data_IF_449314439835
#
_entry.id   IF_449314439835
#
_cell.length_a   1.000
_cell.length_b   1.000
_cell.length_c   1.000
_cell.angle_alpha   90.00
_cell.angle_beta   90.00
_cell.angle_gamma   90.00
#
_symmetry.space_group_name_H-M   'P 1'
#
loop_
_entity.id
_entity.type
_entity.pdbx_description
1 polymer ?
#
# COMPACT_ATOMS: atom_id res chain seq x y z
N UNK A 1 14.93 -28.52 -2.96
CA UNK A 1 13.56 -28.60 -1.67
C UNK A 1 14.32 -27.37 -0.87
N UNK A 2 14.21 -26.26 -0.17
CA UNK A 2 15.25 -24.88 0.34
C UNK A 2 15.33 -25.76 2.08
N UNK A 3 16.27 -26.03 2.36
CA UNK A 3 16.59 -26.61 3.71
C UNK A 3 16.60 -25.40 5.01
N UNK A 4 16.61 -25.64 6.44
CA UNK A 4 17.05 -24.51 6.89
C UNK A 4 18.57 -24.31 7.38
N UNK A 5 18.89 -23.17 7.07
CA UNK A 5 20.57 -23.22 7.20
C UNK A 5 20.52 -22.53 8.66
N UNK A 6 21.40 -22.35 9.41
CA UNK A 6 21.85 -21.59 10.80
C UNK A 6 22.61 -20.24 10.12
N UNK A 7 22.29 -19.43 10.57
CA UNK A 7 22.70 -17.99 10.30
C UNK A 7 23.47 -17.40 10.95
N UNK A 8 22.77 -17.06 12.87
CA UNK A 8 23.24 -16.26 13.55
C UNK A 8 22.71 -17.23 14.74
N UNK A 9 23.31 -16.42 15.84
CA UNK A 9 23.42 -16.76 16.91
C UNK A 9 22.25 -15.47 17.86
N UNK A 10 21.03 -16.38 18.32
CA UNK A 10 19.87 -15.28 18.97
C UNK A 10 20.84 -13.97 20.03
N UNK A 11 21.66 -14.68 20.05
CA UNK A 11 22.63 -13.24 21.32
C UNK A 11 23.04 -12.13 20.00
N UNK A 12 23.22 -12.55 19.05
CA UNK A 12 23.94 -11.88 18.17
C UNK A 12 22.36 -10.71 17.63
N UNK A 13 21.34 -10.53 17.84
CA UNK A 13 20.61 -9.76 17.46
C UNK A 13 19.16 -9.26 18.63
N UNK A 14 19.29 -8.13 19.16
CA UNK A 14 18.50 -7.79 20.41
C UNK A 14 17.61 -7.70 19.96
N UNK A 15 16.62 -6.91 21.24
CA UNK A 15 15.02 -6.94 20.81
C UNK A 15 14.95 -6.04 21.41
N UNK A 16 14.39 -4.66 20.76
CA UNK A 16 13.94 -5.11 18.98
C UNK A 16 15.95 -4.93 18.08
N UNK A 17 15.60 -5.57 17.30
CA UNK A 17 16.93 -5.66 16.96
C UNK A 17 17.01 -6.22 15.05
N UNK A 18 17.77 -5.78 14.32
CA UNK A 18 17.97 -7.03 12.81
C UNK A 18 19.44 -7.07 12.40
N UNK A 19 19.39 -7.88 11.57
CA UNK A 19 21.05 -8.02 10.54
C UNK A 19 20.57 -8.70 9.61
N UNK A 20 21.71 -8.66 8.86
CA UNK A 20 21.65 -9.13 7.38
C UNK A 20 21.94 -10.67 7.25
N UNK A 21 21.70 -11.54 6.87
CA UNK A 21 22.49 -12.42 6.38
C UNK A 21 22.20 -13.41 4.81
N UNK A 22 23.56 -13.97 4.66
CA UNK A 22 23.47 -14.58 3.17
C UNK A 22 22.94 -16.59 3.44
N UNK A 23 21.71 -16.59 2.42
CA UNK A 23 21.31 -17.91 2.59
C UNK A 23 20.73 -18.61 0.97
N UNK A 24 21.76 -19.36 1.06
CA UNK A 24 22.13 -20.15 -0.38
C UNK A 24 22.12 -18.78 -1.57
N UNK A 25 23.01 -18.07 -1.17
CA UNK A 25 23.31 -16.77 -2.07
C UNK A 25 22.31 -15.59 -2.26
N UNK A 26 21.00 -15.84 -1.09
CA UNK A 26 20.01 -14.78 -1.17
C UNK A 26 20.19 -14.23 0.10
N UNK A 27 20.23 -12.68 -0.38
CA UNK A 27 20.27 -11.54 1.28
C UNK A 27 19.10 -11.64 1.49
N UNK A 28 19.30 -12.07 3.09
CA UNK A 28 18.21 -12.00 4.00
C UNK A 28 17.72 -11.15 5.06
N UNK A 29 17.33 -10.57 5.46
CA UNK A 29 17.22 -9.30 6.70
C UNK A 29 16.31 -9.99 7.64
N UNK A 30 16.85 -10.02 8.71
CA UNK A 30 16.45 -10.94 9.73
C UNK A 30 16.19 -10.34 10.96
N UNK A 31 14.90 -10.16 11.75
CA UNK A 31 14.19 -9.05 12.42
C UNK A 31 14.13 -10.07 13.89
N UNK A 32 14.40 -9.39 15.29
CA UNK A 32 14.17 -9.69 16.27
C UNK A 32 13.45 -8.36 16.71
N UNK A 33 11.56 -8.98 16.93
CA UNK A 33 10.70 -7.86 17.26
C UNK A 33 9.45 -8.54 18.47
N UNK A 34 9.61 -8.30 19.35
CA UNK A 34 8.72 -8.29 20.66
C UNK A 34 8.79 -9.99 20.87
N UNK A 35 9.81 -10.37 21.38
CA UNK A 35 9.94 -12.17 21.40
C UNK A 35 9.98 -12.49 20.33
N UNK A 36 9.73 -11.99 18.94
CA UNK A 36 9.46 -13.01 17.95
C UNK A 36 10.51 -12.72 16.79
N UNK A 37 10.62 -13.65 15.81
CA UNK A 37 11.62 -13.68 14.58
C UNK A 37 11.10 -13.89 13.56
N UNK A 38 11.67 -12.91 13.00
CA UNK A 38 10.95 -12.56 11.08
C UNK A 38 12.19 -12.60 10.33
N UNK A 39 11.93 -13.28 9.10
CA UNK A 39 12.80 -12.56 7.80
C UNK A 39 12.32 -12.30 6.97
N UNK A 40 12.84 -11.55 5.86
CA UNK A 40 12.64 -11.01 4.50
C UNK A 40 13.64 -11.17 3.64
N UNK A 41 13.06 -11.01 2.18
CA UNK A 41 14.34 -10.44 1.44
C UNK A 41 14.99 -9.29 1.68
N UNK A 42 15.99 -8.66 1.34
CA UNK A 42 17.06 -7.85 2.27
C UNK A 42 16.92 -6.83 0.35
N UNK A 43 15.72 -6.72 -0.19
CA UNK A 43 15.76 -6.24 -1.46
C UNK A 43 14.43 -5.42 -1.84
N UNK A 44 14.20 -4.32 -1.80
CA UNK A 44 13.07 -3.36 -1.64
C UNK A 44 12.61 -3.84 -3.12
N UNK A 45 11.37 -3.74 -3.21
CA UNK A 45 10.58 -4.72 -4.58
C UNK A 45 10.32 -3.06 -5.51
N UNK A 46 10.35 -2.18 -5.14
CA UNK A 46 10.36 -1.02 -5.88
C UNK A 46 11.55 -1.04 -6.76
N UNK A 47 12.58 -0.85 -6.73
CA UNK A 47 13.93 -0.65 -7.35
C UNK A 47 15.58 -0.88 -6.68
N UNK A 48 15.08 -2.03 -5.70
CA UNK A 48 16.15 -2.70 -5.26
C UNK A 48 17.23 -2.15 -3.91
N UNK A 49 16.51 -1.44 -3.55
CA UNK A 49 17.17 -1.28 -1.94
C UNK A 49 17.05 -2.00 -1.07
N UNK A 50 18.53 -1.68 -0.17
CA UNK A 50 18.82 -2.64 0.51
C UNK A 50 17.87 -2.18 1.75
N UNK A 51 17.15 -3.31 2.60
CA UNK A 51 15.76 -3.19 3.82
C UNK A 51 16.57 -2.97 4.79
N UNK A 52 17.34 -3.96 4.94
CA UNK A 52 18.00 -4.13 6.37
C UNK A 52 19.05 -2.70 6.60
N UNK A 53 19.39 -2.18 5.68
CA UNK A 53 19.76 -0.72 6.57
C UNK A 53 18.64 0.46 6.42
N UNK A 54 17.45 0.01 6.37
CA UNK A 54 16.04 1.10 6.49
C UNK A 54 16.14 1.21 7.90
N UNK A 55 15.32 2.11 8.29
CA UNK A 55 14.41 2.48 10.51
C UNK A 55 13.62 1.11 10.18
N UNK A 56 13.68 0.20 11.68
CA UNK A 56 12.56 -0.49 11.76
C UNK A 56 11.74 0.03 12.90
N UNK A 57 10.58 0.85 12.89
CA UNK A 57 9.59 0.72 13.80
C UNK A 57 8.39 -0.76 13.90
N UNK A 58 8.68 -0.85 15.38
CA UNK A 58 7.47 -2.08 15.31
C UNK A 58 8.00 -3.43 14.86
N UNK A 59 6.88 -3.67 13.51
CA UNK A 59 7.04 -4.88 12.73
C UNK A 59 6.44 -4.04 11.15
N UNK A 60 7.49 -2.88 11.01
CA UNK A 60 7.74 -1.96 9.74
C UNK A 60 8.66 -1.85 9.39
N UNK A 61 9.73 -2.01 8.17
CA UNK A 61 10.93 -1.99 7.96
C UNK A 61 10.72 -1.05 7.14
N UNK A 62 11.50 0.29 7.00
CA UNK A 62 11.49 1.84 5.82
C UNK A 62 12.52 1.28 5.55
N UNK A 63 12.48 1.38 3.75
CA UNK A 63 13.49 1.51 2.98
C UNK A 63 14.42 2.99 3.13
N UNK A 64 15.53 3.23 3.29
CA UNK A 64 16.30 3.95 3.18
C UNK A 64 16.56 4.71 2.23
N UNK A 65 16.43 4.46 0.78
CA UNK A 65 16.14 5.18 -0.29
C UNK A 65 15.20 5.99 -0.56
N UNK A 66 13.90 5.35 -0.46
CA UNK A 66 12.39 6.06 -1.06
C UNK A 66 11.00 5.97 -0.30
N UNK A 67 11.92 5.60 0.89
CA UNK A 67 10.97 5.59 1.98
C UNK A 67 9.62 4.58 1.95
N UNK A 68 9.80 3.77 0.95
CA UNK A 68 8.87 2.46 0.89
C UNK A 68 9.00 1.53 2.43
N UNK A 69 7.22 1.79 2.61
CA UNK A 69 7.58 0.73 4.17
C UNK A 69 6.82 -1.22 3.69
N UNK A 70 7.00 -2.22 4.11
CA UNK A 70 6.85 -3.28 4.59
C UNK A 70 6.80 -3.89 5.99
N UNK A 71 5.47 -4.74 6.06
CA UNK A 71 5.35 -5.87 7.38
C UNK A 71 6.68 -6.66 7.27
N UNK A 72 7.15 -6.31 7.91
CA UNK A 72 7.99 -8.04 8.35
C UNK A 72 7.87 -9.50 9.11
N UNK A 73 6.58 -9.08 9.34
CA UNK A 73 5.28 -11.02 9.09
C UNK A 73 4.92 -11.32 8.54
N UNK A 74 4.70 -10.25 7.22
CA UNK A 74 4.54 -10.90 5.80
C UNK A 74 4.93 -10.77 5.13
N UNK A 75 5.94 -9.54 4.76
CA UNK A 75 6.35 -8.97 3.23
C UNK A 75 5.73 -8.30 2.51
N UNK A 76 3.90 -7.79 3.08
CA UNK A 76 3.30 -6.86 2.31
C UNK A 76 3.92 -5.13 2.31
N UNK A 77 3.53 -5.05 1.65
CA UNK A 77 4.06 -3.42 1.29
C UNK A 77 2.83 -2.61 1.88
N UNK A 78 3.55 -1.91 2.62
CA UNK A 78 2.49 -1.21 3.84
C UNK A 78 3.11 0.36 2.93
N UNK A 79 3.30 0.93 2.34
CA UNK A 79 3.48 2.19 1.90
C UNK A 79 4.16 2.16 0.29
N UNK A 80 3.94 3.11 -0.56
CA UNK A 80 4.61 3.29 -1.87
C UNK A 80 5.98 3.91 -1.59
N UNK A 81 7.04 3.55 -2.50
CA UNK A 81 6.71 3.45 -4.08
C UNK A 81 5.96 2.08 -3.93
N UNK A 82 6.75 0.81 -2.96
CA UNK A 82 6.58 -0.75 -3.12
C UNK A 82 5.31 -0.70 -3.16
N UNK A 83 5.08 -1.56 -4.58
CA UNK A 83 3.33 -2.39 -4.28
C UNK A 83 3.23 -3.39 -4.68
N UNK A 84 4.67 -4.08 -5.02
CA UNK A 84 4.90 -5.52 -4.82
C UNK A 84 5.24 -6.15 -3.17
N UNK A 85 4.51 -7.01 -2.50
CA UNK A 85 5.26 -7.53 -1.09
C UNK A 85 6.71 -8.51 -1.44
N UNK A 86 7.60 -7.91 -0.30
CA UNK A 86 8.90 -8.93 -0.21
C UNK A 86 8.66 -10.19 0.41
N UNK A 87 9.44 -10.98 -0.22
CA UNK A 87 9.45 -12.32 0.41
C UNK A 87 9.56 -12.40 1.64
N UNK A 88 8.75 -13.23 2.55
CA UNK A 88 9.00 -13.37 3.86
C UNK A 88 9.81 -15.14 3.68
N UNK A 89 10.22 -15.68 4.64
CA UNK A 89 10.83 -16.51 5.04
C UNK A 89 10.70 -17.57 6.10
N UNK A 90 10.83 -18.68 6.26
CA UNK A 90 10.43 -18.87 7.47
C UNK A 90 11.90 -19.16 7.99
N UNK A 91 11.41 -19.01 10.31
CA UNK A 91 12.62 -18.50 10.66
C UNK A 91 12.36 -19.55 11.61
N UNK A 92 13.00 -20.37 12.42
CA UNK A 92 12.94 -20.89 13.83
C UNK A 92 14.29 -21.15 14.60
N UNK A 93 14.15 -21.17 15.53
CA UNK A 93 14.96 -21.20 16.73
C UNK A 93 15.42 -22.57 17.41
N UNK A 94 16.68 -22.59 17.37
CA UNK A 94 16.93 -24.37 17.68
C UNK A 94 18.63 -23.92 17.98
N UNK A 95 18.90 -24.84 19.73
CA UNK A 95 20.19 -24.93 20.18
C UNK A 95 21.11 -23.53 20.35
N UNK A 96 20.22 -22.34 20.29
CA UNK A 96 20.08 -20.92 20.53
C UNK A 96 20.96 -20.23 19.55
N UNK A 97 20.55 -21.05 17.78
CA UNK A 97 20.53 -20.73 16.78
C UNK A 97 19.47 -20.13 16.04
N UNK A 98 19.65 -18.90 15.26
CA UNK A 98 18.66 -18.58 14.30
C UNK A 98 18.45 -19.75 13.01
N UNK A 99 17.30 -20.05 12.64
CA UNK A 99 17.39 -20.65 11.09
C UNK A 99 16.04 -20.28 10.21
N UNK A 100 16.93 -20.32 9.71
CA UNK A 100 16.62 -19.83 8.12
C UNK A 100 15.95 -20.90 6.96
N UNK A 101 14.41 -20.83 6.49
CA UNK A 101 14.65 -21.46 4.96
C UNK A 101 13.94 -20.39 4.70
N UNK A 102 14.72 -20.74 3.05
CA UNK A 102 13.78 -19.57 1.73
C UNK A 102 12.45 -20.23 1.87
N UNK A 103 11.46 -19.49 1.28
CA UNK A 103 10.52 -19.85 0.77
C UNK A 103 10.47 -19.37 -0.42
N UNK A 104 10.14 -20.47 -1.87
CA UNK A 104 10.01 -20.32 -2.94
C UNK A 104 9.65 -19.11 -3.35
N UNK A 105 10.52 -17.97 -4.45
CA UNK A 105 10.09 -16.82 -4.96
C UNK A 105 8.37 -16.92 -5.01
N UNK A 106 7.27 -16.12 -5.47
CA UNK A 106 6.20 -15.81 -4.97
C UNK A 106 6.28 -15.92 -6.72
N UNK A 107 5.90 -16.73 -7.95
CA UNK A 107 5.29 -16.26 -8.61
C UNK A 107 3.70 -15.76 -8.60
N UNK A 108 3.51 -14.88 -9.17
CA UNK A 108 2.65 -13.91 -8.94
C UNK A 108 1.05 -14.27 -9.03
N UNK A 109 0.63 -14.26 -7.81
CA UNK A 109 -0.85 -14.35 -7.11
C UNK A 109 -1.22 -15.01 -5.65
N UNK A 110 -2.05 -13.59 -5.73
CA UNK A 110 -3.08 -13.69 -4.09
C UNK A 110 -2.27 -13.63 -2.87
N UNK A 111 -3.33 -13.41 -1.53
CA UNK A 111 -2.61 -13.10 -0.59
C UNK A 111 -2.52 -14.58 0.04
N UNK A 112 -1.44 -15.27 0.57
CA UNK A 112 -0.89 -16.47 1.14
C UNK A 112 -1.63 -15.94 2.15
N UNK A 113 -2.13 -17.30 2.99
CA UNK A 113 -2.50 -17.27 4.14
C UNK A 113 -1.37 -17.62 4.86
N UNK A 114 -0.99 -16.50 5.92
CA UNK A 114 -0.01 -16.38 6.75
C UNK A 114 -0.47 -17.14 8.26
N UNK A 115 -0.56 -18.33 8.59
CA UNK A 115 -0.27 -18.88 9.89
C UNK A 115 1.23 -18.69 10.17
N UNK A 116 1.39 -17.56 11.37
CA UNK A 116 2.80 -17.67 12.48
C UNK A 116 2.81 -19.10 12.75
N UNK A 117 4.36 -19.50 12.69
CA UNK A 117 4.56 -20.71 12.79
C UNK A 117 4.44 -20.39 14.74
N UNK A 118 3.90 -21.69 15.16
CA UNK A 118 3.79 -21.69 16.72
C UNK A 118 5.34 -22.29 17.04
N UNK A 119 5.59 -21.63 18.64
CA UNK A 119 6.40 -22.23 18.99
C UNK A 119 5.51 -23.51 20.20
N UNK A 120 5.87 -24.78 20.36
CA UNK A 120 5.07 -25.78 20.81
C UNK A 120 5.74 -25.36 21.94
N UNK A 121 4.72 -26.09 22.99
CA UNK A 121 4.34 -27.02 24.07
C UNK A 121 3.06 -27.75 25.05
N UNK A 122 2.82 -28.80 24.76
CA UNK A 122 1.60 -29.84 25.50
C UNK A 122 0.44 -29.53 25.50
N UNK A 123 -0.34 -30.52 25.06
CA UNK A 123 -1.48 -30.80 25.89
C UNK A 123 -1.68 -32.22 26.06
N UNK A 124 -2.66 -32.31 27.02
CA UNK A 124 -4.08 -33.20 26.60
C UNK A 124 -4.83 -32.81 26.78
N UNK A 125 -6.22 -32.90 26.49
CA UNK A 125 -7.74 -33.03 26.98
C UNK A 125 -8.96 -33.22 25.60
N UNK A 126 -9.69 -34.00 25.79
CA UNK A 126 -10.14 -34.28 24.29
C UNK A 126 -11.52 -34.24 24.35
N UNK A 127 -12.24 -33.27 22.90
CA UNK A 127 -13.74 -33.95 22.71
C UNK A 127 -14.76 -33.65 23.24
N UNK A 128 -16.20 -33.52 21.97
CA UNK A 128 -15.93 -33.35 21.29
C UNK A 128 -17.46 -32.35 20.24
N UNK A 129 -17.14 -31.90 18.95
CA UNK A 129 -18.06 -31.68 17.84
C UNK A 129 -19.10 -31.14 18.11
N UNK A 130 -19.89 -30.92 17.31
CA UNK A 130 -21.27 -30.66 16.67
C UNK A 130 -21.09 -29.44 15.21
N UNK A 131 -21.51 -30.29 13.75
CA UNK A 131 -21.69 -30.24 12.80
C UNK A 131 -23.13 -29.64 12.19
N UNK A 132 -23.05 -28.65 11.51
CA UNK A 132 -24.07 -28.35 10.40
C UNK A 132 -23.51 -28.32 9.24
N UNK A 133 -24.12 -28.59 7.99
CA UNK A 133 -23.91 -28.98 6.96
C UNK A 133 -24.98 -28.27 5.57
N UNK A 134 -24.06 -27.45 4.66
CA UNK A 134 -25.05 -27.52 3.52
C UNK A 134 -26.03 -26.74 3.32
N UNK A 135 -26.43 -25.89 2.15
CA UNK A 135 -26.23 -26.21 0.82
C UNK A 135 -25.14 -25.12 -0.36
N UNK A 136 -24.37 -25.84 -1.90
CA UNK A 136 -24.39 -24.65 -2.45
C UNK A 136 -25.70 -25.01 -3.43
N UNK A 137 -26.15 -23.20 -4.10
CA UNK A 137 -27.01 -23.89 -5.29
C UNK A 137 -26.42 -22.51 -5.39
N UNK A 138 -26.13 -22.70 -7.00
CA UNK A 138 -26.24 -21.10 -8.28
C UNK A 138 -27.24 -20.43 -8.21
N UNK A 139 -26.72 -19.25 -8.86
CA UNK A 139 -28.01 -18.38 -9.32
C UNK A 139 -26.57 -17.62 -10.29
N UNK A 140 -26.27 -17.37 -11.51
CA UNK A 140 -25.99 -16.23 -12.31
C UNK A 140 -27.00 -15.05 -12.47
N UNK A 141 -26.16 -13.71 -12.00
CA UNK A 141 -27.43 -12.90 -12.60
C UNK A 141 -26.17 -11.86 -12.29
N UNK A 142 -25.58 -11.31 -13.53
CA UNK A 142 -25.98 -10.10 -14.46
C UNK A 142 -25.07 -8.65 -13.81
N UNK A 143 -24.40 -8.84 -14.82
CA UNK A 143 -22.94 -7.33 -14.91
C UNK A 143 -23.94 -6.25 -15.19
N UNK A 144 -24.68 -5.27 -14.42
CA UNK A 144 -25.02 -4.17 -14.36
C UNK A 144 -23.62 -3.43 -15.30
N UNK A 145 -23.93 -3.07 -16.64
CA UNK A 145 -23.46 -2.14 -16.94
C UNK A 145 -22.47 -0.74 -16.53
N UNK A 146 -21.33 -0.58 -15.56
CA UNK A 146 -20.94 0.75 -14.95
C UNK A 146 -21.31 2.04 -16.36
N UNK A 147 -22.03 3.01 -15.95
CA UNK A 147 -22.02 3.99 -17.21
C UNK A 147 -20.75 4.66 -17.35
N UNK A 148 -20.67 4.89 -18.93
CA UNK A 148 -19.26 4.85 -19.53
C UNK A 148 -19.36 6.59 -18.70
N UNK A 149 -18.06 6.74 -18.39
CA UNK A 149 -17.74 8.18 -18.12
C UNK A 149 -18.44 9.19 -18.96
N UNK A 150 -19.26 10.34 -18.80
CA UNK A 150 -19.67 11.53 -19.60
C UNK A 150 -18.09 11.59 -20.34
N UNK A 151 -18.17 12.44 -21.86
CA UNK A 151 -16.88 12.73 -22.31
C UNK A 151 -16.43 14.44 -21.92
N UNK A 152 -15.67 14.55 -22.16
CA UNK A 152 -14.79 15.22 -21.11
C UNK A 152 -15.64 17.11 -21.11
N UNK A 153 -16.54 17.38 -22.61
CA UNK A 153 -16.98 18.11 -22.89
C UNK A 153 -18.43 18.32 -22.14
N UNK A 154 -19.16 17.33 -21.85
CA UNK A 154 -20.11 17.46 -21.13
C UNK A 154 -20.24 17.78 -19.25
N UNK A 155 -19.03 17.48 -19.11
CA UNK A 155 -18.69 18.06 -17.30
C UNK A 155 -18.15 19.37 -17.21
N UNK A 156 -18.19 20.19 -18.17
CA UNK A 156 -17.84 21.76 -18.42
C UNK A 156 -19.10 22.64 -18.58
N UNK A 157 -20.76 21.36 -18.95
CA UNK A 157 -22.12 22.17 -19.03
C UNK A 157 -22.51 21.51 -17.14
N UNK A 158 -22.16 21.05 -16.54
CA UNK A 158 -22.38 20.35 -15.24
C UNK A 158 -22.75 21.17 -14.30
N UNK A 159 -23.26 21.86 -13.49
CA UNK A 159 -23.52 22.73 -12.75
C UNK A 159 -22.26 21.98 -11.38
N UNK A 160 -21.33 22.95 -10.96
CA UNK A 160 -20.26 22.71 -9.95
C UNK A 160 -20.39 21.97 -9.05
N UNK A 161 -20.30 20.50 -8.96
CA UNK A 161 -20.56 19.76 -6.93
C UNK A 161 -19.20 19.05 -6.95
N UNK A 162 -19.33 18.59 -5.53
CA UNK A 162 -18.54 17.63 -5.31
C UNK A 162 -17.79 16.63 -6.79
N UNK A 163 -19.00 15.91 -7.11
CA UNK A 163 -18.95 14.77 -7.80
C UNK A 163 -17.96 15.29 -9.33
N UNK A 164 -18.63 16.54 -10.00
CA UNK A 164 -17.61 16.78 -10.93
C UNK A 164 -16.41 17.38 -11.14
N UNK A 165 -16.28 17.88 -9.64
CA UNK A 165 -14.53 18.17 -9.31
C UNK A 165 -13.76 16.77 -9.62
N UNK A 166 -14.15 15.75 -8.67
CA UNK A 166 -13.49 14.50 -8.37
C UNK A 166 -13.91 14.28 -10.01
N UNK A 167 -14.18 14.39 -11.07
CA UNK A 167 -14.26 13.44 -12.25
C UNK A 167 -13.55 14.60 -12.97
N UNK A 168 -13.74 15.49 -12.98
CA UNK A 168 -12.50 16.68 -13.59
C UNK A 168 -10.91 16.26 -13.31
N UNK A 169 -10.81 16.12 -11.94
CA UNK A 169 -9.63 15.81 -11.56
C UNK A 169 -8.89 14.65 -12.01
N UNK A 170 -9.80 13.55 -12.46
CA UNK A 170 -9.19 12.44 -13.23
C UNK A 170 -8.05 12.41 -14.57
N UNK A 171 -8.22 14.04 -15.19
CA UNK A 171 -7.63 14.29 -15.66
C UNK A 171 -6.06 14.55 -14.97
N UNK A 172 -5.71 14.72 -14.24
CA UNK A 172 -4.51 15.16 -13.55
C UNK A 172 -3.84 13.83 -12.87
N UNK A 173 -2.82 13.33 -13.45
CA UNK A 173 -1.71 12.43 -13.18
C UNK A 173 -0.77 11.88 -12.42
N UNK A 174 -0.49 11.34 -11.51
CA UNK A 174 0.40 11.19 -10.83
C UNK A 174 1.96 11.12 -11.73
N UNK A 175 3.03 11.48 -11.56
CA UNK A 175 4.21 11.42 -12.77
C UNK A 175 4.65 10.53 -12.35
N UNK A 176 4.72 9.54 -11.63
CA UNK A 176 5.48 8.83 -10.99
C UNK A 176 4.78 6.88 -11.24
N UNK A 177 3.40 7.36 -11.39
CA UNK A 177 2.47 6.45 -11.27
C UNK A 177 1.29 6.17 -12.38
N UNK A 178 1.75 7.19 -13.16
CA UNK A 178 0.69 6.90 -14.36
C UNK A 178 -0.63 6.77 -14.52
N UNK A 179 -1.50 6.86 -13.02
CA UNK A 179 -2.48 6.88 -12.36
C UNK A 179 -3.06 8.05 -12.30
N UNK A 180 -4.16 8.23 -12.58
CA UNK A 180 -4.81 9.55 -11.90
C UNK A 180 -5.00 9.85 -10.24
N UNK A 181 -5.09 11.20 -9.47
CA UNK A 181 -5.32 11.39 -8.01
C UNK A 181 -6.79 10.76 -7.75
N UNK A 182 -7.07 10.62 -8.66
CA UNK A 182 -8.66 10.26 -7.75
C UNK A 182 -9.00 9.12 -7.87
N UNK A 183 -8.68 8.40 -8.85
CA UNK A 183 -8.49 6.43 -8.51
C UNK A 183 -7.44 6.47 -7.53
N UNK A 184 -6.20 6.68 -7.37
CA UNK A 184 -5.45 6.67 -6.45
C UNK A 184 -6.01 6.79 -5.05
N UNK A 185 -6.79 7.55 -4.85
CA UNK A 185 -7.56 8.09 -4.05
C UNK A 185 -6.50 9.00 -2.81
N UNK A 186 -6.24 9.77 -3.61
CA UNK A 186 -5.47 10.89 -3.43
C UNK A 186 -6.39 12.11 -2.39
N UNK A 187 -7.17 12.48 -3.13
CA UNK A 187 -8.37 13.09 -2.90
C UNK A 187 -9.07 13.00 -1.55
N UNK A 188 -8.41 14.21 -0.38
CA UNK A 188 -9.58 13.71 1.04
C UNK A 188 -10.80 14.42 0.91
N UNK A 189 -10.78 15.77 0.63
CA UNK A 189 -12.07 16.44 0.71
C UNK A 189 -12.03 17.29 -0.58
N UNK A 190 -13.18 18.21 -0.94
CA UNK A 190 -13.37 18.89 -1.51
C UNK A 190 -14.84 20.02 -1.14
N UNK A 191 -14.00 21.52 -0.62
CA UNK A 191 -14.88 22.60 -0.43
C UNK A 191 -15.29 23.17 -1.38
N UNK A 192 -16.64 23.54 -1.61
CA UNK A 192 -17.50 24.27 -2.18
C UNK A 192 -17.76 25.70 -1.79
N UNK A 193 -17.45 26.65 -2.06
CA UNK A 193 -17.81 28.03 -1.73
C UNK A 193 -18.09 29.19 -2.60
N UNK A 194 -18.98 30.24 -2.58
CA UNK A 194 -19.69 31.19 -3.70
C UNK A 194 -18.50 32.14 -3.37
N UNK A 195 -18.18 32.88 -4.60
CA UNK A 195 -16.95 33.65 -4.68
C UNK A 195 -17.74 34.70 -4.34
N UNK A 196 -16.96 35.60 -3.31
CA UNK A 196 -17.05 36.87 -2.87
C UNK A 196 -16.96 38.40 -4.17
N UNK A 197 -16.02 38.00 -5.22
CA UNK A 197 -15.28 38.28 -5.90
C UNK A 197 -15.85 38.49 -7.04
N UNK A 198 -17.01 37.18 -7.68
CA UNK A 198 -17.37 36.95 -8.67
C UNK A 198 -18.75 36.36 -8.61
N UNK A 199 -19.90 37.02 -9.04
CA UNK A 199 -21.26 36.38 -8.87
C UNK A 199 -21.42 35.31 -9.73
N UNK A 200 -21.86 34.11 -9.50
CA UNK A 200 -22.19 32.70 -10.40
C UNK A 200 -20.64 32.09 -10.09
N UNK A 201 -19.34 32.17 -9.69
CA UNK A 201 -18.37 31.37 -9.74
C UNK A 201 -18.45 30.50 -7.78
N UNK A 202 -17.44 30.26 -8.16
CA UNK A 202 -17.21 29.48 -7.09
C UNK A 202 -15.83 29.05 -6.44
N UNK A 203 -15.30 29.29 -5.39
CA UNK A 203 -14.20 29.08 -4.91
C UNK A 203 -13.87 27.70 -4.28
N UNK A 204 -12.78 26.84 -5.19
CA UNK A 204 -12.61 25.25 -4.97
C UNK A 204 -11.34 24.86 -3.85
N UNK A 205 -11.64 24.71 -3.19
CA UNK A 205 -10.39 24.29 -1.80
C UNK A 205 -10.30 22.46 -1.74
N UNK A 206 -9.44 21.90 -2.02
CA UNK A 206 -8.90 20.84 -2.00
C UNK A 206 -8.04 20.46 -1.07
N UNK A 207 -8.79 19.38 -0.19
CA UNK A 207 -7.39 18.34 0.33
C UNK A 207 -7.12 17.22 -0.51
N UNK A 208 -6.20 16.87 -0.20
CA UNK A 208 -4.93 16.16 -0.89
C UNK A 208 -4.01 15.25 -0.27
N UNK A 209 -3.91 14.03 -0.67
CA UNK A 209 -2.06 13.73 0.02
C UNK A 209 -1.30 13.35 -0.99
N UNK A 210 -0.04 12.88 -0.55
CA UNK A 210 0.33 11.94 -1.57
C UNK A 210 0.89 10.76 -1.21
N UNK A 211 1.49 9.74 -2.01
CA UNK A 211 1.66 8.50 -1.86
C UNK A 211 2.72 8.51 -1.15
N UNK A 212 3.80 8.79 -0.88
CA UNK A 212 4.81 9.47 0.23
C UNK A 212 5.04 10.72 0.39
N UNK A 213 5.54 10.49 1.73
CA UNK A 213 5.98 12.21 2.49
C UNK A 213 6.84 12.78 2.23
N UNK A 214 7.81 12.70 1.06
CA UNK A 214 9.07 12.95 0.78
C UNK A 214 8.74 13.22 -1.10
N UNK A 215 7.86 12.78 -1.80
CA UNK A 215 7.92 13.18 -2.98
C UNK A 215 7.79 14.41 -4.03
N UNK A 216 9.16 14.19 -4.17
CA UNK A 216 9.24 15.40 -4.79
C UNK A 216 8.07 16.31 -6.42
N UNK A 217 7.25 15.28 -6.58
CA UNK A 217 5.91 15.97 -7.41
C UNK A 217 5.23 16.49 -6.79
N UNK A 218 4.95 16.84 -5.29
CA UNK A 218 3.39 17.75 -4.97
C UNK A 218 3.92 18.99 -5.64
N UNK A 219 4.44 19.93 -6.08
CA UNK A 219 4.54 21.11 -6.90
C UNK A 219 4.17 20.90 -7.74
N UNK A 220 4.01 19.56 -8.83
CA UNK A 220 3.46 19.71 -9.91
C UNK A 220 1.66 19.24 -9.34
N UNK A 221 1.78 17.97 -8.81
CA UNK A 221 0.42 17.78 -8.54
C UNK A 221 -0.56 19.15 -7.88
N UNK A 222 -0.25 19.99 -7.61
CA UNK A 222 -0.63 21.17 -7.15
C UNK A 222 -1.03 22.17 -8.19
N UNK A 223 0.00 22.19 -9.38
CA UNK A 223 0.53 23.22 -10.52
C UNK A 223 -0.81 22.63 -11.26
N UNK A 224 -1.01 21.06 -11.40
CA UNK A 224 -2.10 20.22 -12.79
C UNK A 224 -3.49 20.56 -12.09
N UNK A 225 -3.25 20.05 -10.82
CA UNK A 225 -5.29 20.14 -10.23
C UNK A 225 -5.54 22.12 -10.20
N UNK A 226 -4.58 23.00 -9.91
CA UNK A 226 -5.12 24.30 -10.17
C UNK A 226 -5.36 24.24 -11.79
N UNK A 227 -4.24 24.05 -12.53
CA UNK A 227 -4.43 24.22 -14.42
C UNK A 227 -5.81 23.13 -14.53
N UNK A 228 -6.37 22.20 -14.03
CA UNK A 228 -7.45 21.41 -14.64
C UNK A 228 -8.70 22.21 -14.09
N UNK A 229 -8.51 22.62 -12.93
CA UNK A 229 -9.77 23.14 -11.85
C UNK A 229 -10.37 24.74 -12.64
N UNK A 230 -9.31 25.24 -12.80
CA UNK A 230 -9.25 27.01 -13.50
C UNK A 230 -9.31 27.13 -14.55
N UNK A 231 -9.32 25.90 -15.53
CA UNK A 231 -9.72 25.83 -17.08
C UNK A 231 -11.25 26.47 -17.35
N UNK A 232 -11.69 26.08 -15.67
CA UNK A 232 -13.58 25.98 -15.74
C UNK A 232 -13.76 27.21 -16.07
N UNK A 233 -15.16 27.89 -16.75
CA UNK A 233 -15.87 29.24 -16.60
C UNK A 233 -16.58 29.60 -15.29
N UNK A 234 -16.84 28.49 -14.23
CA UNK A 234 -17.57 28.46 -13.33
C UNK A 234 -16.66 28.42 -11.92
N UNK A 235 -15.26 28.56 -11.96
CA UNK A 235 -14.37 28.14 -10.76
C UNK A 235 -13.71 30.06 -10.89
N UNK A 236 -13.81 30.89 -9.43
CA UNK A 236 -12.81 31.93 -9.56
C UNK A 236 -11.53 31.25 -8.71
N UNK A 237 -11.59 30.59 -8.21
CA UNK A 237 -9.86 30.43 -7.49
C UNK A 237 -9.55 28.95 -7.02
N UNK A 238 -8.66 28.53 -6.73
CA UNK A 238 -8.74 26.70 -6.27
C UNK A 238 -7.17 27.03 -5.76
N UNK A 239 -7.81 26.23 -4.27
CA UNK A 239 -7.00 26.53 -3.10
C UNK A 239 -6.88 24.83 -3.08
N UNK A 240 -5.45 24.55 -2.80
CA UNK A 240 -5.01 22.95 -2.60
C UNK A 240 -3.56 22.86 -1.59
N UNK A 241 -4.30 22.04 -0.83
CA UNK A 241 -3.48 21.96 0.66
C UNK A 241 -2.97 20.41 0.62
N UNK A 242 -2.26 20.20 0.70
CA UNK A 242 -1.64 18.71 0.71
C UNK A 242 -1.74 18.59 2.20
N UNK A 243 -2.41 17.28 2.66
CA UNK A 243 -2.41 16.87 4.13
C UNK A 243 -1.79 15.46 4.26
N UNK A 244 -1.03 15.21 5.14
CA UNK A 244 -0.33 14.01 5.59
C UNK A 244 -1.01 13.44 6.79
N UNK A 245 -2.02 13.86 7.56
CA UNK A 245 -2.07 13.77 8.05
C UNK A 245 -4.41 12.88 8.31
N UNK A 246 -4.46 11.87 7.76
CA UNK A 246 -4.19 9.93 8.14
C UNK A 246 -3.09 10.08 6.65
N UNK A 247 -1.95 9.21 6.69
CA UNK A 247 -1.02 8.87 5.74
C UNK A 247 -2.09 8.12 4.39
N UNK A 248 -1.95 7.91 3.97
CA UNK A 248 -2.44 7.27 2.61
C UNK A 248 -1.60 6.20 2.55
N UNK A 249 -2.80 5.27 2.72
CA UNK A 249 -2.55 3.81 2.52
C UNK A 249 -3.15 3.10 0.46
N UNK A 250 -2.63 2.09 0.03
CA UNK A 250 -2.96 1.80 -0.84
C UNK A 250 -4.66 1.52 -1.07
N UNK A 251 -5.10 0.88 0.43
CA UNK A 251 -6.67 0.22 0.54
C UNK A 251 -7.36 1.62 0.07
N UNK A 252 -6.83 2.99 -0.14
CA UNK A 252 -7.55 4.17 -0.57
C UNK A 252 -7.92 3.89 -2.50
N UNK A 253 -6.98 3.10 -2.92
CA UNK A 253 -7.06 3.17 -4.60
C UNK A 253 -8.48 2.54 -4.84
N UNK A 254 -9.17 3.13 -6.22
CA UNK A 254 -10.58 1.98 -6.81
C UNK A 254 -9.74 0.99 -7.11
N UNK A 255 -10.74 -0.46 -6.90
CA UNK A 255 -9.89 -1.51 -7.83
C UNK A 255 -9.27 -1.35 -9.35
N UNK A 256 -9.46 -0.62 -9.90
CA UNK A 256 -9.01 -0.97 -11.49
C UNK A 256 -7.45 0.20 -11.28
N UNK A 257 -7.13 0.95 -10.57
CA UNK A 257 -6.64 1.44 -9.81
C UNK A 257 -5.14 0.82 -9.30
N UNK A 258 -5.67 -0.53 -8.31
CA UNK A 258 -5.47 -1.29 -7.73
C UNK A 258 -4.42 -2.65 -9.21
N UNK A 259 -5.67 -2.98 -10.02
CA UNK A 259 -5.42 -3.44 -11.03
C UNK A 259 -4.22 -3.04 -12.07
N UNK A 260 -4.42 -1.88 -12.90
CA UNK A 260 -3.35 -0.81 -13.44
C UNK A 260 -1.57 -1.15 -12.46
N UNK A 261 -1.39 -1.28 -11.11
CA UNK A 261 -0.65 -1.01 -10.78
C UNK A 261 -0.04 -2.77 -10.36
N UNK A 262 -0.83 -3.59 -10.64
CA UNK A 262 -0.40 -4.96 -9.91
C UNK A 262 -0.39 -5.27 -8.62
N UNK A 263 -1.05 -4.99 -8.21
CA UNK A 263 -1.56 -4.74 -6.39
C UNK A 263 -3.07 -5.48 -6.35
N UNK A 264 -2.77 -6.90 -6.17
CA UNK A 264 -4.17 -7.77 -5.64
C UNK A 264 -4.40 -7.84 -4.04
#
# INVERSE_FOLDING_TARGET
MAEFQKVAAVSEVPDPGKTLVEVDGEMVAVFHVAGQWYAVDDVCTHDGGPLADGELRNHTIACPRHGAKFDIRTGAALTMPAVRPTRAHDVKLEDGGVWIRLRPAAGGAGPADHAAPAAGAAAPGTVPAAAATAPAAAGLESAAPQPAAPPADSLASQPLCEDVVREVLKEVKDPELFVNIVDLGLIYGVTLSPAADAPGRQHVAIDMTMTSPACPAGPQLIGDTKRVLGARTDVSAVEVRIVMDPPWTPDRMTESARDQLGIF
#
